data_IF_571782175853
#
_entry.id   IF_571782175853
#
_cell.length_a   1.000
_cell.length_b   1.000
_cell.length_c   1.000
_cell.angle_alpha   90.00
_cell.angle_beta   90.00
_cell.angle_gamma   90.00
#
_symmetry.space_group_name_H-M   'P 1'
#
loop_
_entity.id
_entity.type
_entity.pdbx_description
1 polymer ?
#
# COMPACT_ATOMS: atom_id res chain seq x y z
N UNK A 1 10.99 14.10 -26.76
CA UNK A 1 11.65 13.47 -27.29
C UNK A 1 12.53 12.30 -26.37
N UNK A 2 13.39 12.74 -25.08
CA UNK A 2 13.81 11.45 -24.67
C UNK A 2 12.92 10.42 -24.02
N UNK A 3 12.13 11.33 -22.82
CA UNK A 3 10.90 10.45 -21.96
C UNK A 3 10.30 9.82 -22.67
N UNK A 4 9.64 10.67 -23.58
CA UNK A 4 8.26 10.13 -24.29
C UNK A 4 8.31 9.06 -25.33
N UNK A 5 9.50 9.81 -25.98
CA UNK A 5 10.27 8.74 -27.18
C UNK A 5 10.54 7.46 -27.46
N UNK A 6 11.92 8.20 -26.73
CA UNK A 6 13.06 7.51 -26.55
C UNK A 6 13.10 5.80 -26.18
N UNK A 7 12.70 6.56 -24.99
CA UNK A 7 12.59 5.67 -23.61
C UNK A 7 11.07 5.09 -22.96
N UNK A 8 10.17 5.90 -23.56
CA UNK A 8 8.89 5.40 -23.40
C UNK A 8 8.40 4.55 -23.92
N UNK A 9 9.29 4.17 -24.73
CA UNK A 9 8.21 2.78 -25.36
C UNK A 9 8.85 1.08 -24.50
N UNK A 10 9.82 1.84 -23.39
CA UNK A 10 10.48 0.55 -22.59
C UNK A 10 9.72 1.18 -21.45
N UNK A 11 9.12 2.07 -20.88
CA UNK A 11 8.80 1.73 -19.52
C UNK A 11 6.95 1.37 -19.90
N UNK A 12 6.40 0.14 -18.77
CA UNK A 12 5.44 -0.35 -19.08
C UNK A 12 4.14 0.27 -17.72
N UNK A 13 5.12 0.95 -16.95
CA UNK A 13 3.85 1.23 -15.85
C UNK A 13 4.04 3.17 -16.00
N UNK A 14 2.58 3.76 -16.13
CA UNK A 14 2.06 4.66 -16.07
C UNK A 14 2.98 5.62 -14.73
N UNK A 15 3.22 5.03 -13.83
CA UNK A 15 3.44 6.50 -12.50
C UNK A 15 5.37 5.74 -13.03
N UNK A 16 6.24 5.03 -13.10
CA UNK A 16 7.14 4.83 -13.88
C UNK A 16 7.51 6.12 -15.18
N UNK A 17 6.72 5.74 -16.25
CA UNK A 17 6.69 7.06 -16.90
C UNK A 17 7.01 7.87 -16.57
N UNK A 18 5.74 8.59 -15.56
CA UNK A 18 5.49 9.77 -14.68
C UNK A 18 6.91 10.25 -13.77
N UNK A 19 7.61 9.61 -13.54
CA UNK A 19 8.54 9.70 -12.66
C UNK A 19 9.62 9.76 -13.85
N UNK A 20 10.01 9.09 -14.60
CA UNK A 20 11.48 9.24 -15.69
C UNK A 20 10.75 10.90 -16.32
N UNK A 21 9.44 11.58 -16.68
CA UNK A 21 8.93 12.54 -17.07
C UNK A 21 9.66 13.37 -16.25
N UNK A 22 9.58 13.66 -14.98
CA UNK A 22 9.84 14.29 -14.05
C UNK A 22 11.05 14.36 -13.87
N UNK A 23 12.06 13.36 -14.08
CA UNK A 23 13.70 13.85 -14.19
C UNK A 23 14.07 14.26 -15.33
N UNK A 24 13.17 14.35 -16.60
CA UNK A 24 13.72 14.96 -17.56
C UNK A 24 13.41 16.26 -17.34
N UNK A 25 12.24 16.63 -16.82
CA UNK A 25 11.56 18.08 -16.60
C UNK A 25 12.77 19.12 -15.76
N UNK A 26 13.34 18.09 -14.72
CA UNK A 26 14.11 18.68 -13.60
C UNK A 26 15.40 19.04 -14.39
N UNK A 27 16.20 18.03 -14.92
CA UNK A 27 17.61 17.41 -15.32
C UNK A 27 17.66 18.76 -16.91
N UNK A 28 16.50 18.45 -17.60
CA UNK A 28 17.17 18.93 -19.05
C UNK A 28 16.58 20.19 -18.90
N UNK A 29 16.89 20.84 -18.73
CA UNK A 29 16.76 22.50 -18.72
C UNK A 29 18.18 23.01 -18.98
N UNK A 30 17.85 24.34 -19.43
CA UNK A 30 18.37 25.61 -19.71
C UNK A 30 19.32 25.66 -18.72
N UNK A 31 19.00 25.46 -17.67
CA UNK A 31 19.35 25.89 -15.87
C UNK A 31 20.59 24.45 -15.70
N UNK A 32 20.80 23.60 -16.06
CA UNK A 32 21.31 22.95 -15.71
C UNK A 32 22.91 22.91 -16.44
N UNK A 33 22.30 23.85 -17.68
CA UNK A 33 23.88 24.02 -18.80
C UNK A 33 24.55 25.25 -17.93
N UNK A 34 24.21 25.99 -16.58
CA UNK A 34 24.87 27.06 -16.34
C UNK A 34 26.20 26.81 -15.56
N UNK A 35 27.14 27.34 -15.24
CA UNK A 35 28.31 27.07 -14.59
C UNK A 35 28.11 27.01 -13.06
N UNK A 36 27.09 27.48 -12.39
CA UNK A 36 26.81 27.17 -11.06
C UNK A 36 25.99 26.29 -10.92
N UNK A 37 25.87 25.64 -12.00
CA UNK A 37 24.54 23.93 -11.40
C UNK A 37 25.47 23.23 -10.54
N UNK A 38 24.57 22.72 -9.76
CA UNK A 38 24.73 21.13 -9.23
C UNK A 38 24.57 21.02 -9.14
N UNK A 39 23.99 19.13 -9.42
CA UNK A 39 23.29 18.71 -8.70
C UNK A 39 22.92 18.00 -7.39
N UNK A 40 23.70 19.07 -6.40
CA UNK A 40 23.92 18.84 -4.94
C UNK A 40 22.15 19.37 -4.51
N UNK A 41 21.36 19.35 -3.75
CA UNK A 41 20.13 19.78 -3.37
C UNK A 41 20.31 20.82 -2.85
N UNK A 42 19.74 22.02 -2.72
CA UNK A 42 19.85 23.28 -1.94
C UNK A 42 20.09 22.84 -0.54
N UNK A 43 19.44 22.11 0.11
CA UNK A 43 19.00 22.16 1.41
C UNK A 43 19.63 20.44 1.27
N UNK A 44 20.73 19.75 1.36
CA UNK A 44 20.86 19.17 2.20
C UNK A 44 20.58 18.49 3.47
N UNK A 45 19.77 17.00 3.59
CA UNK A 45 19.43 16.73 5.11
C UNK A 45 20.54 16.24 6.13
N UNK A 46 21.38 15.31 5.09
CA UNK A 46 22.49 14.66 5.72
C UNK A 46 23.45 15.50 5.16
N UNK A 47 24.71 15.44 5.38
CA UNK A 47 25.61 15.87 4.47
C UNK A 47 26.75 15.36 3.73
N UNK A 48 27.03 15.68 2.13
CA UNK A 48 27.29 14.83 1.44
C UNK A 48 28.77 14.40 1.63
N UNK A 49 29.00 12.81 1.27
CA UNK A 49 30.50 12.54 1.41
C UNK A 49 31.26 13.26 1.12
N UNK A 50 32.48 13.59 1.81
CA UNK A 50 33.50 14.58 1.27
C UNK A 50 33.00 16.06 1.00
N UNK A 51 32.19 16.72 1.19
CA UNK A 51 31.39 17.66 0.20
C UNK A 51 31.54 17.63 -1.15
N UNK A 52 31.18 16.59 -1.74
CA UNK A 52 31.67 16.86 -2.88
C UNK A 52 30.76 17.62 -4.04
N UNK A 53 30.98 18.04 -4.59
CA UNK A 53 30.08 18.72 -5.51
C UNK A 53 29.80 18.74 -7.01
N UNK A 54 28.61 17.74 -7.38
CA UNK A 54 28.17 17.12 -8.43
C UNK A 54 28.07 18.05 -9.91
N UNK A 55 29.25 19.17 -10.13
CA UNK A 55 29.02 19.74 -10.91
C UNK A 55 28.97 19.45 -12.66
N UNK A 56 28.72 19.93 -13.95
CA UNK A 56 29.39 19.39 -15.35
C UNK A 56 30.99 20.34 -15.18
N UNK A 57 31.89 19.94 -15.62
CA UNK A 57 33.00 20.63 -16.04
C UNK A 57 32.82 21.20 -17.47
N UNK A 58 33.13 22.65 -17.34
CA UNK A 58 32.99 23.07 -18.47
C UNK A 58 34.33 23.01 -20.00
N UNK A 59 34.80 21.73 -20.37
CA UNK A 59 35.46 21.79 -21.08
C UNK A 59 34.99 20.45 -22.39
N UNK A 60 36.27 20.75 -23.47
CA UNK A 60 35.85 20.08 -24.46
C UNK A 60 36.75 18.56 -24.83
N UNK A 61 37.35 18.47 -23.93
CA UNK A 61 38.26 17.29 -23.57
C UNK A 61 37.54 16.22 -22.64
N UNK A 62 37.76 14.80 -23.54
CA UNK A 62 36.85 13.79 -22.70
C UNK A 62 37.57 13.48 -21.41
N UNK A 63 39.32 13.35 -21.79
CA UNK A 63 40.39 13.08 -20.19
C UNK A 63 39.74 13.93 -19.20
N UNK A 64 39.12 15.59 -19.44
CA UNK A 64 38.77 16.00 -18.22
C UNK A 64 37.85 15.29 -17.35
N UNK A 65 36.71 14.93 -18.36
CA UNK A 65 35.23 14.67 -18.00
C UNK A 65 35.83 13.17 -17.24
N UNK A 66 36.27 11.90 -17.44
CA UNK A 66 37.09 10.91 -17.22
C UNK A 66 38.06 11.25 -15.57
N UNK A 67 38.70 12.08 -15.84
CA UNK A 67 39.70 12.34 -14.91
C UNK A 67 38.59 12.95 -13.48
N UNK A 68 37.94 13.71 -13.88
CA UNK A 68 36.77 14.46 -12.83
C UNK A 68 35.12 13.14 -12.58
N UNK A 69 35.69 12.22 -12.81
CA UNK A 69 34.37 11.14 -12.32
C UNK A 69 35.50 10.30 -11.23
N UNK A 70 36.84 10.21 -11.96
CA UNK A 70 37.69 9.25 -11.12
C UNK A 70 37.38 9.93 -9.23
N UNK A 71 37.45 11.53 -9.40
CA UNK A 71 37.43 12.21 -7.97
C UNK A 71 36.14 11.90 -7.15
N UNK A 72 35.09 11.06 -8.13
CA UNK A 72 33.50 10.84 -7.20
C UNK A 72 33.56 9.75 -5.95
N UNK A 73 33.22 10.10 -5.00
CA UNK A 73 33.00 9.28 -3.68
C UNK A 73 32.34 8.34 -4.22
N UNK A 74 33.12 6.83 -3.44
CA UNK A 74 32.84 5.37 -3.95
C UNK A 74 31.42 4.91 -3.06
N UNK A 75 30.48 6.18 -2.16
CA UNK A 75 28.99 5.87 -1.84
C UNK A 75 28.71 7.44 -2.40
N UNK A 76 27.75 7.17 -2.74
CA UNK A 76 26.86 8.91 -2.78
C UNK A 76 25.05 8.95 -2.29
N UNK A 77 25.09 9.48 -1.92
CA UNK A 77 23.83 9.96 -1.10
C UNK A 77 22.16 10.14 -1.69
N UNK A 78 21.68 9.38 -1.51
CA UNK A 78 20.32 9.40 -1.84
C UNK A 78 19.80 10.41 -2.32
N UNK A 79 19.71 11.79 -1.83
CA UNK A 79 19.68 12.82 -1.72
C UNK A 79 19.83 13.53 -3.50
N UNK A 80 20.93 12.48 -4.29
CA UNK A 80 21.82 13.29 -5.59
C UNK A 80 20.48 12.79 -6.33
N UNK A 81 20.06 11.97 -6.32
CA UNK A 81 18.68 11.26 -6.90
C UNK A 81 17.53 11.64 -6.70
N UNK A 82 17.54 12.79 -5.95
CA UNK A 82 16.31 13.60 -5.27
C UNK A 82 15.27 12.94 -4.45
N UNK A 83 15.92 11.38 -4.33
CA UNK A 83 15.35 10.47 -2.99
C UNK A 83 15.23 11.34 -1.62
N UNK A 84 15.05 10.44 -0.65
CA UNK A 84 14.72 11.08 0.70
C UNK A 84 16.25 10.09 1.38
N UNK A 85 17.31 10.54 2.37
CA UNK A 85 18.26 9.65 3.01
C UNK A 85 17.47 8.17 3.38
N UNK A 86 16.28 7.95 3.74
CA UNK A 86 15.46 6.99 4.38
C UNK A 86 15.54 5.62 3.82
N UNK A 87 15.88 6.47 2.05
CA UNK A 87 15.71 4.88 0.91
C UNK A 87 16.94 4.32 1.50
N UNK A 88 18.36 4.61 1.89
CA UNK A 88 19.42 3.98 1.74
C UNK A 88 18.78 2.97 3.34
N UNK A 89 18.27 3.54 4.45
CA UNK A 89 17.76 2.88 5.06
C UNK A 89 16.81 1.37 4.70
N UNK A 90 16.05 1.82 4.02
CA UNK A 90 15.02 0.82 3.38
C UNK A 90 15.76 -0.63 2.41
N UNK A 91 16.59 0.25 1.69
CA UNK A 91 17.84 -0.53 0.73
C UNK A 91 18.71 -1.49 1.83
N UNK A 92 19.52 -1.14 2.97
CA UNK A 92 19.87 -2.05 3.66
C UNK A 92 18.88 -3.27 4.73
N UNK A 93 17.64 -2.31 5.24
CA UNK A 93 16.86 -3.57 5.59
C UNK A 93 16.11 -4.59 4.83
N UNK A 94 16.43 -4.34 3.59
CA UNK A 94 16.34 -5.63 2.22
C UNK A 94 16.82 -6.26 1.82
N UNK A 95 18.04 -5.58 2.17
CA UNK A 95 19.48 -6.82 2.31
C UNK A 95 19.47 -7.49 3.19
N UNK A 96 19.67 -6.94 4.09
CA UNK A 96 19.84 -8.04 5.72
C UNK A 96 18.16 -9.45 5.68
N UNK A 97 17.55 -8.61 5.22
CA UNK A 97 16.27 -9.58 5.04
C UNK A 97 16.56 -10.91 4.35
N UNK A 98 16.77 -10.32 2.71
CA UNK A 98 17.27 -11.24 1.95
C UNK A 98 18.44 -12.50 2.15
N UNK A 99 19.13 -11.52 2.99
CA UNK A 99 20.33 -12.50 3.85
C UNK A 99 19.94 -13.62 4.81
N UNK A 100 19.04 -12.73 6.02
CA UNK A 100 18.27 -13.88 6.57
C UNK A 100 17.46 -15.50 6.27
N UNK A 101 16.69 -14.47 5.12
CA UNK A 101 16.05 -15.77 3.90
C UNK A 101 17.16 -16.80 3.58
N UNK A 102 18.11 -16.17 2.66
CA UNK A 102 18.88 -17.16 1.99
C UNK A 102 19.30 -17.95 3.09
N UNK A 103 19.95 -17.33 4.68
CA UNK A 103 20.55 -18.35 5.59
C UNK A 103 19.46 -19.70 6.07
N UNK A 104 18.45 -18.97 6.38
CA UNK A 104 17.43 -20.12 6.94
C UNK A 104 16.92 -21.10 5.76
N UNK A 105 17.21 -20.60 4.62
CA UNK A 105 16.88 -21.35 3.23
C UNK A 105 18.31 -22.63 2.90
N UNK A 106 19.90 -22.13 3.45
CA UNK A 106 21.00 -22.88 3.60
C UNK A 106 20.97 -23.79 4.43
N UNK A 107 20.31 -23.54 5.79
CA UNK A 107 20.05 -24.23 7.02
C UNK A 107 19.62 -26.12 6.88
N UNK A 108 20.46 -26.93 7.59
CA UNK A 108 20.29 -28.09 6.96
C UNK A 108 18.79 -28.81 7.88
N UNK A 109 17.83 -28.44 6.94
CA UNK A 109 16.46 -29.06 7.14
C UNK A 109 16.46 -30.54 7.95
N UNK A 110 17.47 -31.60 7.89
CA UNK A 110 17.40 -32.64 8.00
C UNK A 110 18.39 -33.26 9.57
N UNK A 111 18.85 -32.54 10.15
CA UNK A 111 20.39 -32.29 11.08
C UNK A 111 19.66 -31.76 12.24
N UNK A 112 19.19 -32.59 13.22
CA UNK A 112 18.97 -31.82 14.90
C UNK A 112 18.99 -32.72 15.12
N UNK A 113 20.04 -33.16 16.41
CA UNK A 113 19.82 -34.42 17.35
C UNK A 113 18.32 -34.55 18.30
N UNK A 114 18.25 -35.46 18.61
CA UNK A 114 16.90 -35.77 19.36
C UNK A 114 16.68 -35.66 20.93
N UNK A 115 15.85 -34.85 21.11
CA UNK A 115 15.91 -34.08 22.53
C UNK A 115 14.76 -33.13 22.72
N UNK A 116 14.29 -32.13 21.65
CA UNK A 116 13.14 -31.68 21.86
C UNK A 116 11.58 -31.80 20.83
N UNK A 117 10.74 -31.37 21.49
CA UNK A 117 9.18 -31.77 20.18
C UNK A 117 9.71 -31.64 18.71
N UNK A 118 9.33 -32.73 18.16
CA UNK A 118 9.21 -32.81 16.90
C UNK A 118 8.20 -31.57 16.29
N UNK A 119 9.05 -31.24 14.83
CA UNK A 119 8.35 -29.87 14.20
C UNK A 119 6.84 -30.03 13.72
N UNK A 120 6.62 -32.02 13.56
CA UNK A 120 4.87 -31.88 13.71
C UNK A 120 4.18 -31.63 14.69
N UNK A 121 4.67 -32.18 16.19
CA UNK A 121 4.40 -31.66 17.49
C UNK A 121 4.18 -30.17 17.97
N UNK A 122 5.14 -29.03 16.91
CA UNK A 122 4.94 -27.87 17.10
C UNK A 122 4.16 -27.07 16.20
N UNK A 123 4.01 -27.83 15.29
CA UNK A 123 2.71 -27.79 14.28
C UNK A 123 1.39 -28.16 14.66
N UNK A 124 1.21 -29.68 15.09
CA UNK A 124 0.02 -29.78 15.42
C UNK A 124 -0.54 -28.68 16.95
N UNK A 125 0.31 -28.48 17.87
CA UNK A 125 -0.14 -27.14 18.64
C UNK A 125 -0.83 -25.85 18.44
N UNK A 126 0.70 -25.67 17.66
CA UNK A 126 0.07 -24.17 16.68
C UNK A 126 -1.39 -24.42 15.82
N UNK A 127 -1.59 -25.31 14.88
CA UNK A 127 -2.67 -25.64 14.23
C UNK A 127 -4.04 -25.41 14.95
N UNK A 128 -3.70 -26.44 16.66
CA UNK A 128 -4.65 -26.43 17.20
C UNK A 128 -5.19 -25.18 17.93
N UNK A 129 -4.27 -24.00 18.30
CA UNK A 129 -4.58 -23.03 18.70
C UNK A 129 -5.20 -21.81 17.55
N UNK A 130 -4.92 -22.19 16.47
CA UNK A 130 -5.08 -21.31 15.02
C UNK A 130 -6.71 -21.53 15.00
N UNK A 131 -6.97 -23.00 14.83
CA UNK A 131 -7.86 -23.71 14.64
C UNK A 131 -9.29 -23.17 16.22
N UNK A 132 -8.89 -22.72 17.45
CA UNK A 132 -9.78 -22.38 18.10
C UNK A 132 -9.89 -21.35 17.87
N UNK A 133 -8.95 -19.74 17.56
CA UNK A 133 -8.95 -18.92 17.17
C UNK A 133 -9.79 -18.61 15.97
N UNK A 134 -9.85 -19.47 15.28
CA UNK A 134 -10.55 -19.01 13.64
C UNK A 134 -11.84 -18.61 14.36
N UNK A 135 -12.68 -17.64 13.33
CA UNK A 135 -13.94 -16.93 13.18
C UNK A 135 -14.37 -17.87 12.97
N UNK A 136 -16.08 -18.44 13.99
CA UNK A 136 -17.21 -19.12 13.05
C UNK A 136 -17.67 -18.72 11.86
N UNK A 137 -18.11 -19.63 10.70
CA UNK A 137 -18.11 -19.76 10.01
C UNK A 137 -19.52 -18.43 9.93
N UNK A 138 -19.70 -17.92 8.51
CA UNK A 138 -20.46 -17.04 8.32
C UNK A 138 -22.25 -18.01 7.58
N UNK A 139 -23.09 -18.33 8.03
CA UNK A 139 -24.48 -18.47 7.75
C UNK A 139 -25.15 -17.84 6.37
N UNK A 140 -24.63 -17.93 5.33
CA UNK A 140 -26.15 -17.09 4.10
C UNK A 140 -27.07 -16.59 4.55
N UNK A 141 -28.12 -17.34 5.30
CA UNK A 141 -28.99 -16.62 5.60
C UNK A 141 -29.53 -15.94 6.36
N UNK A 142 -28.25 -15.77 7.49
CA UNK A 142 -28.62 -14.75 8.86
C UNK A 142 -27.76 -13.52 8.18
N UNK A 143 -26.35 -13.14 7.33
CA UNK A 143 -25.83 -12.26 7.00
C UNK A 143 -26.83 -11.82 5.56
N UNK A 144 -27.61 -12.15 4.66
CA UNK A 144 -28.44 -12.06 4.41
C UNK A 144 -29.96 -11.14 4.94
N UNK A 145 -30.80 -11.78 6.13
CA UNK A 145 -31.84 -11.26 6.81
C UNK A 145 -31.51 -9.52 7.02
N UNK A 146 -30.04 -10.15 7.70
CA UNK A 146 -29.25 -8.69 8.78
C UNK A 146 -29.02 -7.50 7.39
N UNK A 147 -28.51 -8.08 5.78
CA UNK A 147 -28.09 -7.16 4.95
C UNK A 147 -29.59 -6.94 4.34
N UNK A 148 -30.84 -7.09 5.03
CA UNK A 148 -32.39 -6.39 4.33
C UNK A 148 -32.98 -5.97 5.46
N UNK A 149 -32.21 -5.85 7.02
CA UNK A 149 -32.31 -4.80 7.68
C UNK A 149 -31.90 -3.72 7.38
N UNK A 150 -30.86 -3.83 7.07
CA UNK A 150 -29.75 -2.37 6.63
C UNK A 150 -30.21 -1.79 5.29
N UNK A 151 -31.40 -1.93 4.63
CA UNK A 151 -31.94 -1.27 3.55
C UNK A 151 -31.78 -2.32 2.42
N UNK A 152 -31.35 -3.55 2.32
CA UNK A 152 -31.38 -3.84 1.37
C UNK A 152 -30.06 -4.29 0.23
N UNK A 153 -30.10 -5.25 -0.84
CA UNK A 153 -29.00 -5.20 -1.78
C UNK A 153 -29.39 -3.86 -2.83
N UNK A 154 -30.39 -2.93 -2.38
CA UNK A 154 -30.74 -1.70 -3.17
C UNK A 154 -29.47 -0.39 -3.17
N UNK A 155 -29.10 -0.68 -2.06
CA UNK A 155 -27.80 0.30 -1.56
C UNK A 155 -26.20 -1.05 -1.86
N UNK A 156 -26.04 0.08 -2.84
CA UNK A 156 -24.27 -0.04 -3.60
C UNK A 156 -23.55 -0.76 -2.36
N UNK A 157 -23.51 0.13 -0.95
CA UNK A 157 -22.18 -0.50 -0.11
C UNK A 157 -22.78 -1.50 0.56
N UNK A 158 -24.02 -2.23 0.79
CA UNK A 158 -24.66 -3.33 1.39
C UNK A 158 -24.02 -4.82 0.03
N UNK A 159 -24.30 -4.33 -1.16
CA UNK A 159 -23.53 -5.32 -2.48
C UNK A 159 -22.29 -5.65 -1.91
N UNK A 160 -21.09 -4.55 -2.16
CA UNK A 160 -20.13 -4.49 -1.26
C UNK A 160 -19.67 -5.68 -0.38
N UNK A 161 -20.60 -4.59 0.96
CA UNK A 161 -20.50 -5.73 2.59
C UNK A 161 -20.80 -7.48 1.67
N UNK A 162 -21.50 -7.62 0.99
CA UNK A 162 -22.34 -8.96 0.99
C UNK A 162 -21.00 -9.68 -0.09
N UNK A 163 -20.59 -9.18 -0.77
CA UNK A 163 -19.54 -9.74 -1.92
C UNK A 163 -18.34 -10.31 -0.59
N UNK A 164 -18.39 -9.19 0.42
CA UNK A 164 -16.65 -9.23 0.69
C UNK A 164 -16.84 -10.28 1.87
N UNK A 165 -17.81 -10.48 2.64
CA UNK A 165 -18.31 -11.71 3.54
C UNK A 165 -18.10 -12.84 3.28
N UNK A 166 -18.87 -13.27 1.56
CA UNK A 166 -18.92 -14.22 0.79
C UNK A 166 -17.05 -14.74 0.24
N UNK A 167 -16.73 -13.59 0.41
CA UNK A 167 -14.53 -14.12 -0.11
C UNK A 167 -14.07 -14.47 1.47
N UNK A 168 -14.31 -13.57 2.18
CA UNK A 168 -14.15 -13.78 3.60
C UNK A 168 -14.13 -15.02 4.53
N UNK A 169 -15.44 -15.66 3.99
CA UNK A 169 -15.90 -17.03 4.59
C UNK A 169 -15.47 -18.12 3.67
N UNK A 170 -15.02 -18.03 2.16
CA UNK A 170 -14.26 -18.89 1.45
C UNK A 170 -12.77 -18.36 2.16
N UNK A 171 -12.21 -18.21 2.64
CA UNK A 171 -10.67 -17.69 3.28
C UNK A 171 -10.80 -18.27 4.86
N UNK A 172 -11.85 -18.35 5.74
CA UNK A 172 -11.65 -19.23 6.88
C UNK A 172 -12.45 -20.54 6.44
N UNK A 173 -13.08 -20.76 5.52
CA UNK A 173 -13.48 -22.11 5.07
C UNK A 173 -11.56 -22.96 5.09
N UNK A 174 -11.45 -22.39 3.60
CA UNK A 174 -10.39 -22.74 3.21
C UNK A 174 -9.15 -23.45 4.04
N UNK A 175 -8.80 -22.21 5.46
CA UNK A 175 -7.85 -22.31 6.39
C UNK A 175 -8.35 -23.18 7.10
N UNK A 176 -9.31 -23.15 7.43
CA UNK A 176 -9.90 -24.00 8.81
C UNK A 176 -9.96 -25.70 8.13
N UNK A 177 -10.37 -26.03 6.47
CA UNK A 177 -10.39 -27.35 6.31
C UNK A 177 -8.32 -27.72 6.27
N UNK A 178 -7.39 -26.94 5.88
CA UNK A 178 -6.02 -27.19 5.69
C UNK A 178 -5.43 -27.81 6.89
N UNK A 179 -6.27 -26.78 7.79
CA UNK A 179 -5.96 -26.85 9.07
C UNK A 179 -5.91 -28.32 10.01
N UNK A 180 -7.46 -28.45 9.77
CA UNK A 180 -8.23 -29.72 10.29
C UNK A 180 -7.53 -31.20 9.47
N UNK A 181 -7.16 -31.01 8.18
CA UNK A 181 -7.06 -32.05 7.36
C UNK A 181 -5.33 -31.94 7.45
N UNK A 182 -4.09 -31.36 8.30
CA UNK A 182 -2.81 -31.08 8.27
C UNK A 182 -2.84 -31.86 9.82
N UNK A 183 -3.89 -31.84 10.88
CA UNK A 183 -3.54 -32.33 11.99
C UNK A 183 -3.94 -33.61 12.09
N UNK A 184 -4.86 -34.03 11.01
CA UNK A 184 -4.92 -35.91 10.62
C UNK A 184 -3.81 -36.33 10.44
N UNK A 185 -3.26 -35.40 8.77
CA UNK A 185 -2.22 -35.93 8.68
C UNK A 185 -1.21 -36.43 9.50
N UNK A 186 -1.07 -35.57 10.32
CA UNK A 186 0.30 -35.61 11.19
C UNK A 186 0.18 -37.02 12.29
N UNK A 187 -1.36 -37.14 12.63
CA UNK A 187 -1.66 -38.08 13.49
C UNK A 187 -1.86 -39.86 12.37
N UNK A 188 -1.16 -39.36 11.12
CA UNK A 188 -1.53 -40.66 10.63
C UNK A 188 -3.21 -41.00 9.80
N UNK A 189 -4.07 -40.21 9.77
CA UNK A 189 -4.90 -40.38 9.48
C UNK A 189 -5.20 -40.65 8.30
N UNK A 190 -4.70 -39.29 7.65
CA UNK A 190 -4.67 -38.58 6.11
C UNK A 190 -3.37 -38.50 5.29
N UNK A 191 -3.68 -39.07 4.69
CA UNK A 191 -2.21 -39.03 3.74
C UNK A 191 -1.45 -37.91 3.58
N UNK A 192 -0.12 -37.23 3.92
CA UNK A 192 0.25 -36.32 3.67
C UNK A 192 0.71 -35.91 2.25
N UNK A 193 -0.14 -34.74 1.88
CA UNK A 193 0.31 -34.33 0.60
C UNK A 193 1.16 -33.49 0.42
N UNK A 194 1.33 -32.92 -1.11
CA UNK A 194 2.22 -31.99 -1.18
C UNK A 194 2.22 -30.59 -0.23
N UNK A 195 0.94 -30.34 -0.99
CA UNK A 195 0.10 -29.12 -0.08
C UNK A 195 0.38 -29.23 1.24
N UNK A 196 0.23 -30.01 2.17
CA UNK A 196 -0.02 -30.48 3.71
C UNK A 196 1.24 -30.42 3.72
N UNK A 197 2.53 -30.77 2.92
CA UNK A 197 3.78 -30.87 4.10
C UNK A 197 4.31 -29.44 3.19
N UNK A 198 4.12 -28.56 2.46
CA UNK A 198 4.67 -27.11 2.26
C UNK A 198 3.98 -26.19 3.44
N UNK A 199 2.32 -26.63 3.57
CA UNK A 199 1.98 -26.03 4.73
C UNK A 199 2.03 -26.04 6.27
N UNK A 200 2.89 -27.33 6.79
CA UNK A 200 3.53 -27.33 7.99
C UNK A 200 5.18 -26.97 8.13
N UNK A 201 5.80 -26.66 7.05
CA UNK A 201 6.84 -26.20 6.37
C UNK A 201 6.54 -24.53 6.75
N UNK A 202 5.60 -23.77 6.33
CA UNK A 202 5.24 -22.68 6.37
C UNK A 202 5.13 -22.06 8.07
N UNK A 203 4.01 -23.11 7.97
CA UNK A 203 3.37 -23.01 9.59
C UNK A 203 4.58 -22.62 10.75
N UNK A 204 5.76 -23.71 10.36
CA UNK A 204 6.47 -24.08 11.56
C UNK A 204 7.31 -22.78 11.28
N UNK A 205 7.89 -22.34 9.66
CA UNK A 205 8.40 -20.91 10.28
C UNK A 205 8.15 -19.95 10.11
N UNK A 206 7.00 -20.01 10.56
CA UNK A 206 6.18 -18.96 10.60
C UNK A 206 5.64 -17.91 9.80
N UNK A 207 5.73 -18.84 8.71
CA UNK A 207 5.20 -17.72 7.14
C UNK A 207 3.90 -18.23 6.93
N UNK A 208 3.19 -17.56 6.28
CA UNK A 208 1.91 -17.59 5.65
C UNK A 208 2.11 -18.64 4.55
N UNK A 209 1.32 -19.73 4.74
CA UNK A 209 1.01 -21.11 3.78
C UNK A 209 0.86 -20.41 2.10
N UNK A 210 1.18 -20.54 1.06
CA UNK A 210 1.61 -19.91 -0.23
C UNK A 210 0.16 -20.60 -0.40
N UNK A 211 -0.76 -21.16 -0.22
CA UNK A 211 -2.29 -21.68 -0.73
C UNK A 211 -3.33 -20.82 -0.04
N UNK A 212 -2.62 -19.98 1.14
CA UNK A 212 -3.40 -19.02 1.99
C UNK A 212 -3.79 -17.70 1.06
N UNK A 213 -2.57 -17.17 0.62
CA UNK A 213 -2.66 -16.23 -0.05
C UNK A 213 -2.77 -15.95 -1.79
N UNK A 214 -2.63 -17.14 -2.14
CA UNK A 214 -2.48 -17.11 -3.75
C UNK A 214 -3.52 -18.23 -3.81
N UNK A 215 -3.95 -18.55 -5.19
CA UNK A 215 -4.55 -19.73 -5.56
C UNK A 215 -3.57 -20.53 -6.96
N UNK A 216 -3.70 -21.39 -7.12
CA UNK A 216 -2.70 -22.77 -7.76
C UNK A 216 -2.06 -21.51 -9.33
N UNK A 217 -3.27 -21.07 -9.55
CA UNK A 217 -2.82 -19.83 -10.76
C UNK A 217 -2.34 -18.58 -10.13
N UNK A 218 -1.82 -18.34 -9.14
CA UNK A 218 -1.06 -17.48 -8.95
C UNK A 218 -2.37 -15.60 -8.85
N UNK A 219 -3.35 -16.04 -8.68
CA UNK A 219 -4.16 -15.17 -8.12
C UNK A 219 -4.26 -15.01 -6.71
N UNK A 220 -4.07 -13.53 -6.33
CA UNK A 220 -4.25 -13.26 -4.65
C UNK A 220 -5.84 -13.37 -4.59
N UNK A 221 -6.10 -14.73 -3.29
CA UNK A 221 -7.07 -15.76 -2.92
C UNK A 221 -7.06 -14.94 -1.79
N UNK A 222 -6.30 -14.54 -0.68
CA UNK A 222 -6.58 -13.50 0.73
C UNK A 222 -5.73 -12.08 0.68
N UNK A 223 -4.45 -11.84 1.26
CA UNK A 223 -3.48 -10.96 1.21
C UNK A 223 -2.34 -11.21 1.75
N UNK A 224 -1.37 -10.35 1.21
CA UNK A 224 0.07 -10.95 1.69
C UNK A 224 0.27 -9.97 2.89
N UNK A 225 0.94 -10.70 3.86
CA UNK A 225 1.30 -10.39 4.76
C UNK A 225 3.18 -10.93 4.94
N UNK A 226 4.31 -10.65 5.85
CA UNK A 226 4.92 -11.49 5.90
C UNK A 226 5.14 -11.64 6.63
N UNK A 227 4.75 -12.02 8.34
CA UNK A 227 4.30 -13.40 9.10
C UNK A 227 3.21 -14.14 9.52
N UNK A 228 3.06 -15.34 9.32
CA UNK A 228 1.82 -16.00 9.96
C UNK A 228 1.16 -14.93 11.02
N UNK A 229 1.64 -14.90 12.03
CA UNK A 229 1.24 -14.20 13.09
C UNK A 229 0.34 -12.72 12.70
N UNK A 230 1.07 -11.50 12.04
CA UNK A 230 0.14 -10.85 11.34
C UNK A 230 -0.57 -11.05 10.20
N UNK A 231 -0.78 -11.76 8.98
CA UNK A 231 -1.53 -12.50 8.74
C UNK A 231 -2.51 -13.13 9.09
N UNK A 232 -2.71 -13.96 10.38
CA UNK A 232 -3.57 -14.02 11.33
C UNK A 232 -4.05 -13.19 12.10
N UNK A 233 -4.01 -12.29 12.61
CA UNK A 233 -4.32 -11.23 13.82
C UNK A 233 -5.10 -9.87 12.54
N UNK A 234 -4.74 -10.11 11.48
CA UNK A 234 -5.67 -9.30 9.72
C UNK A 234 -6.67 -10.16 9.81
N UNK A 235 -6.91 -11.16 9.70
CA UNK A 235 -7.90 -12.48 9.33
C UNK A 235 -8.90 -11.78 10.59
N UNK A 236 -8.62 -12.10 11.65
CA UNK A 236 -9.56 -11.48 13.03
C UNK A 236 -9.90 -10.29 12.50
N UNK A 237 -9.00 -9.33 12.49
CA UNK A 237 -9.21 -7.92 12.39
C UNK A 237 -10.61 -7.39 11.48
N UNK A 238 -10.32 -8.08 10.27
CA UNK A 238 -11.53 -8.02 9.47
C UNK A 238 -12.50 -8.74 9.42
N UNK A 239 -12.74 -9.72 10.06
CA UNK A 239 -13.98 -10.62 10.62
C UNK A 239 -14.31 -9.50 11.28
N UNK A 240 -13.89 -9.18 12.35
CA UNK A 240 -14.51 -7.53 13.11
C UNK A 240 -15.40 -6.90 12.76
N UNK A 241 -14.51 -6.20 11.57
CA UNK A 241 -14.96 -5.56 11.01
C UNK A 241 -16.60 -5.66 10.19
N UNK A 242 -16.14 -6.75 9.62
CA UNK A 242 -17.75 -7.17 8.62
C UNK A 242 -19.05 -7.37 9.89
N UNK A 243 -18.59 -7.87 10.82
CA UNK A 243 -19.84 -8.81 12.21
C UNK A 243 -20.00 -7.26 11.98
N UNK A 244 -18.80 -6.03 12.97
CA UNK A 244 -19.09 -5.13 13.30
C UNK A 244 -20.40 -3.92 12.40
N UNK A 245 -20.03 -4.12 11.29
CA UNK A 245 -20.56 -3.22 10.39
C UNK A 245 -21.89 -4.17 9.81
N UNK A 246 -21.97 -5.45 9.82
CA UNK A 246 -22.91 -6.34 9.64
C UNK A 246 -24.40 -6.03 10.85
N UNK A 247 -23.83 -5.90 12.78
CA UNK A 247 -24.65 -6.06 13.70
C UNK A 247 -25.03 -4.48 13.82
N UNK A 248 -24.38 -3.78 13.88
CA UNK A 248 -24.21 -2.23 14.50
C UNK A 248 -24.75 -1.32 13.16
N UNK A 249 -24.43 -1.67 11.64
CA UNK A 249 -24.96 -1.00 10.72
C UNK A 249 -24.04 -0.07 10.24
N UNK A 250 -23.64 0.82 9.93
CA UNK A 250 -22.20 1.32 8.74
C UNK A 250 -21.22 2.22 9.58
N UNK A 251 -20.29 1.70 9.81
CA UNK A 251 -19.23 2.38 10.10
C UNK A 251 -19.03 3.94 10.00
N UNK A 252 -18.42 4.68 11.14
CA UNK A 252 -18.43 5.99 11.03
C UNK A 252 -17.11 6.44 10.02
N UNK A 253 -15.95 5.81 9.71
CA UNK A 253 -14.70 5.55 9.29
C UNK A 253 -14.57 3.67 8.98
N UNK A 254 -13.75 4.08 8.16
CA UNK A 254 -13.48 2.49 7.53
C UNK A 254 -12.13 2.15 7.07
N UNK A 255 -11.81 0.95 7.90
CA UNK A 255 -10.44 0.55 7.35
C UNK A 255 -10.22 -0.39 6.33
N UNK A 256 -9.62 0.61 5.02
CA UNK A 256 -9.21 0.14 3.53
C UNK A 256 -8.55 -0.80 3.42
N UNK A 257 -7.42 -1.55 3.98
CA UNK A 257 -6.91 -2.57 4.05
C UNK A 257 -7.69 -3.48 4.80
N UNK A 258 -8.51 -3.19 5.60
CA UNK A 258 -9.58 -4.41 5.96
C UNK A 258 -10.29 -5.62 5.06
N UNK A 259 -10.32 -4.94 4.29
CA UNK A 259 -10.95 -4.87 2.67
C UNK A 259 -10.07 -5.94 1.61
N UNK A 260 -10.57 -6.86 0.84
CA UNK A 260 -9.83 -7.45 -0.14
C UNK A 260 -9.93 -6.67 -1.39
N UNK A 261 -10.81 -5.84 -1.50
CA UNK A 261 -11.24 -4.82 -2.47
C UNK A 261 -11.38 -4.03 -2.52
N UNK A 262 -10.04 -3.09 -2.41
CA UNK A 262 -10.61 -2.13 -2.26
C UNK A 262 -11.02 -0.86 -3.03
N UNK A 263 -10.61 -0.88 -4.72
CA UNK A 263 -10.08 -0.89 -5.78
C UNK A 263 -11.54 -1.03 -6.78
N UNK A 264 -12.08 -2.19 -6.39
CA UNK A 264 -12.06 -3.43 -7.83
C UNK A 264 -13.29 -2.61 -8.93
N UNK A 265 -13.03 -2.40 -9.88
CA UNK A 265 -13.16 -1.26 -10.93
C UNK A 265 -14.94 -1.06 -10.93
N UNK A 266 -15.87 -2.29 -10.88
CA UNK A 266 -17.02 -2.34 -10.12
C UNK A 266 -17.76 -2.20 -9.44
N UNK A 267 -17.07 -2.86 -8.77
CA UNK A 267 -17.42 -3.56 -7.23
C UNK A 267 -16.46 -3.07 -5.49
N UNK A 268 -15.55 -2.55 -6.02
CA UNK A 268 -14.74 -1.82 -5.11
C UNK A 268 -15.69 -0.72 -3.98
N UNK A 269 -15.61 -1.25 -2.55
CA UNK A 269 -15.91 0.13 -1.66
C UNK A 269 -15.94 1.32 -2.30
N UNK A 270 -14.85 2.30 -3.15
CA UNK A 270 -14.64 3.37 -3.69
C UNK A 270 -15.56 3.61 -4.83
N UNK A 271 -15.95 2.18 -5.46
CA UNK A 271 -17.08 2.54 -6.25
C UNK A 271 -18.67 2.61 -6.09
N UNK A 272 -18.51 1.66 -4.90
CA UNK A 272 -20.00 1.47 -4.35
C UNK A 272 -20.22 2.91 -3.54
N UNK A 273 -19.14 3.65 -3.13
CA UNK A 273 -19.32 5.33 -2.44
C UNK A 273 -20.11 5.87 -3.45
N UNK A 274 -18.72 5.76 -4.69
CA UNK A 274 -19.38 6.75 -5.43
C UNK A 274 -20.40 6.18 -6.41
N UNK A 275 -21.15 5.35 -6.81
CA UNK A 275 -22.43 5.25 -6.90
C UNK A 275 -23.70 6.09 -5.67
N UNK A 276 -23.36 5.69 -4.60
CA UNK A 276 -24.20 6.34 -4.24
C UNK A 276 -24.30 7.92 -3.71
N UNK A 277 -22.88 8.53 -3.87
CA UNK A 277 -22.97 9.75 -4.05
C UNK A 277 -23.79 10.14 -5.69
N UNK A 278 -23.50 9.54 -6.73
CA UNK A 278 -24.26 9.66 -8.15
C UNK A 278 -25.60 9.85 -7.47
N UNK A 279 -25.86 8.58 -6.97
CA UNK A 279 -27.62 8.21 -6.95
C UNK A 279 -28.28 9.88 -6.17
N UNK A 280 -27.75 10.31 -5.33
CA UNK A 280 -27.57 11.29 -4.23
C UNK A 280 -28.13 12.66 -5.18
N UNK A 281 -27.07 12.88 -5.85
CA UNK A 281 -27.04 13.73 -6.78
C UNK A 281 -28.02 13.78 -8.44
N UNK A 282 -28.82 12.64 -8.40
CA UNK A 282 -30.22 12.02 -9.32
C UNK A 282 -30.52 13.43 -9.89
N UNK A 283 -31.06 14.73 -9.06
CA UNK A 283 -31.63 15.41 -9.23
C UNK A 283 -30.66 16.65 -10.16
N UNK A 284 -29.52 16.36 -9.81
CA UNK A 284 -28.45 17.47 -10.96
C UNK A 284 -27.95 16.53 -11.81
N UNK A 285 -28.56 15.61 -13.04
CA UNK A 285 -28.06 14.64 -13.69
C UNK A 285 -26.65 14.00 -13.63
N UNK A 286 -26.00 13.90 -12.70
CA UNK A 286 -24.94 13.34 -12.59
C UNK A 286 -24.51 12.43 -12.97
N UNK A 287 -23.53 11.92 -14.04
CA UNK A 287 -23.47 10.55 -14.41
C UNK A 287 -22.44 10.06 -13.89
N UNK A 288 -22.44 8.51 -13.93
CA UNK A 288 -21.45 7.90 -13.02
C UNK A 288 -19.77 7.87 -13.28
N UNK A 289 -19.81 8.11 -15.26
CA UNK A 289 -18.76 8.64 -15.84
C UNK A 289 -18.16 9.71 -16.02
N UNK A 290 -19.22 10.86 -15.52
CA UNK A 290 -18.57 12.19 -15.27
C UNK A 290 -18.28 12.90 -13.61
N UNK A 291 -18.42 11.84 -13.12
CA UNK A 291 -18.22 11.70 -11.70
C UNK A 291 -16.33 11.38 -11.37
N UNK A 292 -15.72 11.87 -10.45
CA UNK A 292 -14.20 11.78 -10.07
C UNK A 292 -13.81 11.91 -8.83
N UNK A 293 -13.00 11.14 -7.77
CA UNK A 293 -12.80 11.16 -7.17
C UNK A 293 -12.28 12.35 -5.93
N UNK A 294 -12.81 12.48 -4.96
CA UNK A 294 -12.52 14.06 -4.37
C UNK A 294 -11.68 13.31 -3.22
N UNK A 295 -10.85 13.70 -2.74
CA UNK A 295 -10.09 13.59 -1.48
C UNK A 295 -9.36 14.82 -0.77
N UNK A 296 -9.75 15.03 0.86
CA UNK A 296 -9.09 15.84 1.37
C UNK A 296 -8.75 14.94 3.06
N UNK A 297 -7.39 15.51 3.54
CA UNK A 297 -7.06 15.07 4.41
C UNK A 297 -7.83 15.99 5.69
N UNK A 298 -7.86 14.92 6.58
CA UNK A 298 -9.28 15.76 7.91
C UNK A 298 -8.70 16.63 8.96
N UNK A 299 -8.63 16.87 10.02
CA UNK A 299 -7.99 17.00 10.97
C UNK A 299 -8.09 16.19 12.08
N UNK A 300 -8.76 15.01 11.65
CA UNK A 300 -8.87 13.70 12.37
C UNK A 300 -7.98 13.01 12.24
N UNK A 301 -7.17 12.57 13.43
CA UNK A 301 -6.04 11.77 13.56
C UNK A 301 -6.30 10.28 13.71
N UNK A 302 -7.50 9.97 14.20
CA UNK A 302 -7.71 8.52 15.06
C UNK A 302 -9.51 8.45 14.64
N UNK A 303 -10.02 7.30 14.44
CA UNK A 303 -11.21 7.04 13.93
C UNK A 303 -11.72 7.12 15.56
N UNK A 304 -11.59 7.24 16.52
CA UNK A 304 -12.25 7.97 17.47
C UNK A 304 -13.11 8.69 17.46
N UNK A 305 -11.76 9.72 17.24
CA UNK A 305 -12.41 11.53 17.06
C UNK A 305 -13.63 11.24 15.93
N UNK A 306 -14.32 10.70 14.89
CA UNK A 306 -14.65 10.88 14.16
C UNK A 306 -16.28 10.25 14.82
N UNK A 307 -16.97 11.35 14.96
CA UNK A 307 -18.36 10.76 15.75
C UNK A 307 -19.58 10.76 15.24
N UNK A 308 -19.52 11.13 13.68
CA UNK A 308 -20.58 11.18 13.00
C UNK A 308 -20.15 10.94 11.19
N UNK A 309 -20.62 10.04 10.75
CA UNK A 309 -20.47 9.48 9.33
C UNK A 309 -20.17 11.01 8.25
N UNK A 310 -19.51 11.31 7.41
CA UNK A 310 -19.71 12.47 6.53
C UNK A 310 -21.16 12.50 5.52
N UNK A 311 -21.78 13.89 5.48
CA UNK A 311 -23.23 13.51 4.26
C UNK A 311 -23.12 12.67 3.30
N UNK A 312 -21.80 13.01 2.56
CA UNK A 312 -21.04 12.54 1.51
C UNK A 312 -20.23 12.00 1.52
N UNK A 313 -19.96 10.76 1.03
CA UNK A 313 -18.32 9.88 0.69
C UNK A 313 -18.25 9.19 1.80
N UNK A 314 -17.27 9.17 2.15
CA UNK A 314 -16.71 7.88 3.48
C UNK A 314 -15.89 8.86 3.88
N UNK A 315 -15.44 8.51 5.63
CA UNK A 315 -13.92 8.85 5.73
C UNK A 315 -13.10 7.75 6.10
N UNK A 316 -11.77 7.46 6.02
CA UNK A 316 -10.67 6.28 5.85
C UNK A 316 -9.89 6.21 6.57
N UNK A 317 -9.33 5.87 7.30
CA UNK A 317 -8.28 5.66 7.67
C UNK A 317 -7.07 3.94 8.00
N UNK A 318 -6.25 4.27 8.82
CA UNK A 318 -4.86 3.20 8.62
C UNK A 318 -4.16 3.50 7.25
N UNK A 319 -3.98 4.53 6.87
CA UNK A 319 -3.24 4.75 5.82
C UNK A 319 -1.68 5.31 6.15
N UNK A 320 -0.58 5.27 5.61
CA UNK A 320 0.56 5.19 5.44
C UNK A 320 1.59 6.27 4.39
N UNK A 321 2.15 7.38 5.13
CA UNK A 321 3.07 8.02 3.85
C UNK A 321 4.48 7.44 4.14
N UNK A 322 4.93 6.80 2.72
CA UNK A 322 6.22 7.05 2.39
C UNK A 322 6.52 7.59 2.09
N UNK A 323 8.09 8.10 2.24
CA UNK A 323 8.94 9.11 1.71
C UNK A 323 8.51 10.89 2.13
N UNK A 324 7.29 10.94 2.73
CA UNK A 324 6.55 11.89 3.53
C UNK A 324 6.21 12.33 4.37
N UNK A 325 5.83 13.32 5.21
CA UNK A 325 4.79 13.33 6.70
C UNK A 325 4.12 14.74 5.71
N UNK A 326 2.72 14.57 7.11
CA UNK A 326 1.96 15.71 6.84
C UNK A 326 1.71 15.95 8.45
N UNK A 327 2.35 17.78 7.64
CA UNK A 327 1.72 18.63 8.86
C UNK A 327 0.18 18.74 9.06
N UNK A 328 0.20 18.78 10.38
CA UNK A 328 -1.46 19.27 10.89
C UNK A 328 -1.54 20.81 11.05
N UNK A 329 -0.53 21.26 11.02
CA UNK A 329 -0.86 22.92 11.74
C UNK A 329 -0.87 23.28 10.36
N UNK A 330 -0.01 23.27 9.39
CA UNK A 330 -0.08 23.65 7.96
C UNK A 330 -0.60 22.88 6.90
N UNK A 331 -1.50 21.56 7.14
CA UNK A 331 -2.22 21.26 6.49
C UNK A 331 -1.60 20.83 5.01
N UNK A 332 -0.15 20.64 5.20
CA UNK A 332 0.55 20.16 4.18
C UNK A 332 1.58 19.58 3.87
N UNK A 333 2.10 18.58 3.03
CA UNK A 333 2.87 17.50 3.34
C UNK A 333 4.75 18.35 3.50
N UNK A 334 4.86 17.79 4.20
CA UNK A 334 6.42 18.35 4.73
C UNK A 334 7.34 16.74 4.65
N UNK A 335 8.79 16.74 4.65
CA UNK A 335 9.77 16.07 4.90
C UNK A 335 9.62 14.88 5.73
N UNK A 336 9.39 13.58 5.87
CA UNK A 336 10.04 12.81 6.64
C UNK A 336 11.14 12.77 7.56
N UNK A 337 10.57 12.53 8.73
CA UNK A 337 12.31 12.95 9.49
C UNK A 337 13.74 11.49 9.50
N UNK A 338 14.11 11.92 9.84
CA UNK A 338 15.58 11.17 9.64
C UNK A 338 15.12 9.50 10.23
N UNK A 339 15.08 8.42 9.42
CA UNK A 339 14.94 7.21 10.53
C UNK A 339 13.50 6.81 10.83
N UNK A 340 12.48 7.30 10.22
CA UNK A 340 11.21 7.45 10.37
C UNK A 340 10.60 7.25 8.49
N UNK A 341 10.63 5.78 8.74
CA UNK A 341 10.23 5.37 6.89
C UNK A 341 8.81 5.38 6.54
N UNK A 342 7.98 5.16 7.78
CA UNK A 342 6.52 5.56 7.62
C UNK A 342 5.41 6.60 8.61
N UNK A 343 4.75 7.06 7.99
CA UNK A 343 4.12 8.50 8.84
C UNK A 343 2.43 7.70 8.91
N UNK A 344 1.76 7.96 9.75
CA UNK A 344 0.27 8.07 9.59
C UNK A 344 -0.05 9.04 8.96
N UNK A 345 -1.21 8.78 8.26
CA UNK A 345 -1.62 9.70 7.71
C UNK A 345 -2.95 9.98 8.42
N UNK A 346 -3.24 11.30 8.87
CA UNK A 346 -4.75 11.26 9.48
C UNK A 346 -5.84 10.82 8.56
N UNK A 347 -6.79 10.69 9.40
CA UNK A 347 -8.23 10.40 8.44
C UNK A 347 -8.43 11.04 7.14
N UNK A 348 -8.56 10.21 6.06
CA UNK A 348 -8.79 10.56 4.96
C UNK A 348 -10.23 10.55 4.25
N UNK A 349 -10.72 11.63 4.21
CA UNK A 349 -12.19 12.00 3.29
C UNK A 349 -12.04 11.56 2.19
N UNK A 350 -13.11 10.81 1.30
CA UNK A 350 -13.11 10.28 0.17
C UNK A 350 -14.53 10.57 -0.16
N UNK A 351 -15.26 12.02 -0.98
CA UNK A 351 -15.99 11.71 -1.82
C UNK A 351 -16.01 11.95 -2.94
N UNK A 352 -16.84 12.09 -4.06
CA UNK A 352 -17.00 12.72 -5.60
C UNK A 352 -17.63 13.58 -6.10
N UNK A 353 -16.50 14.15 -7.40
CA UNK A 353 -17.23 15.16 -7.30
C UNK A 353 -17.64 15.14 -8.90
N UNK A 354 -17.93 16.17 -10.10
CA UNK A 354 -18.56 16.22 -11.44
C UNK A 354 -16.65 16.78 -11.47
N UNK A 355 -15.92 16.47 -12.74
CA UNK A 355 -14.84 16.74 -13.80
C UNK A 355 -14.96 18.14 -13.49
N UNK A 356 -16.16 19.05 -14.17
CA UNK A 356 -16.05 20.40 -14.25
C UNK A 356 -15.47 20.96 -13.12
N UNK A 357 -16.47 20.34 -11.16
CA UNK A 357 -16.02 21.02 -10.33
C UNK A 357 -14.90 20.52 -9.80
N UNK A 358 -14.23 19.55 -9.94
CA UNK A 358 -13.22 19.21 -9.76
C UNK A 358 -12.27 20.10 -10.31
N UNK A 359 -12.19 20.43 -11.51
CA UNK A 359 -10.84 21.84 -11.95
C UNK A 359 -11.17 22.74 -10.62
N UNK A 360 -12.59 23.18 -10.64
CA UNK A 360 -12.78 24.76 -9.61
C UNK A 360 -11.80 24.15 -8.20
N UNK A 361 -12.54 23.30 -7.86
CA UNK A 361 -11.45 23.05 -6.39
C UNK A 361 -10.27 22.73 -6.33
N UNK A 362 -9.79 22.07 -7.86
CA UNK A 362 -8.51 21.95 -7.63
C UNK A 362 -7.42 23.26 -7.78
N UNK A 363 -8.18 24.00 -8.51
CA UNK A 363 -7.17 25.68 -8.29
C UNK A 363 -7.82 26.26 -7.01
N UNK A 364 -8.82 26.51 -6.64
CA UNK A 364 -9.23 26.77 -5.22
C UNK A 364 -8.27 26.65 -4.07
N UNK A 365 -8.68 25.25 -4.10
CA UNK A 365 -7.69 24.44 -2.76
C UNK A 365 -6.25 24.34 -2.70
N UNK A 366 -5.31 24.25 -4.22
CA UNK A 366 -3.92 23.73 -4.13
C UNK A 366 -3.49 24.87 -5.44
N UNK A 367 -3.97 25.65 -5.59
CA UNK A 367 -3.77 26.87 -6.42
C UNK A 367 -3.30 26.48 -7.76
N UNK A 368 -1.80 27.46 -8.39
CA UNK A 368 -1.28 27.20 -9.33
C UNK A 368 -0.78 26.30 -9.84
N UNK A 369 0.13 25.80 -8.82
CA UNK A 369 0.83 24.26 -9.09
C UNK A 369 -0.10 23.22 -8.95
N UNK A 370 -1.46 23.48 -8.69
CA UNK A 370 -2.47 22.07 -8.42
C UNK A 370 -1.53 21.17 -7.25
N UNK A 371 -2.42 20.17 -6.90
CA UNK A 371 -2.35 18.77 -6.11
C UNK A 371 -0.71 18.08 -6.45
N UNK A 372 -0.19 17.42 -5.44
CA UNK A 372 0.32 16.20 -6.10
C UNK A 372 -0.42 15.09 -5.79
N UNK A 373 -0.65 14.58 -6.96
CA UNK A 373 -1.27 13.33 -6.78
C UNK A 373 -0.23 12.21 -6.61
N UNK A 374 -0.80 11.21 -4.92
CA UNK A 374 -0.08 10.57 -4.57
C UNK A 374 -0.75 9.22 -4.69
N UNK A 375 -0.17 8.32 -5.43
CA UNK A 375 -0.94 6.54 -5.58
C UNK A 375 -0.98 6.12 -3.91
N UNK A 376 -1.82 5.49 -4.34
CA UNK A 376 -2.10 4.59 -2.87
C UNK A 376 -2.06 3.25 -3.16
N UNK A 377 -1.26 2.43 -2.72
CA UNK A 377 -0.88 1.07 -2.74
C UNK A 377 -1.44 -0.03 -1.62
N UNK A 378 -1.79 -0.91 -1.92
CA UNK A 378 -2.56 -1.88 -0.81
C UNK A 378 -1.60 -2.63 -0.07
N UNK A 379 -0.07 -2.36 -0.58
CA UNK A 379 1.00 -3.19 -0.19
C UNK A 379 2.18 -2.27 -0.43
N UNK A 380 3.26 -2.84 0.28
CA UNK A 380 4.64 -1.92 0.32
C UNK A 380 5.44 -2.06 -1.19
N UNK A 381 4.98 -3.17 -1.56
CA UNK A 381 5.25 -3.73 -2.90
C UNK A 381 4.57 -2.40 -4.39
N UNK A 382 5.31 -1.82 -4.74
CA UNK A 382 4.57 -0.79 -5.51
C UNK A 382 4.58 -1.17 -7.06
N UNK A 383 3.51 -2.12 -7.38
CA UNK A 383 3.29 -2.09 -9.05
C UNK A 383 2.14 -1.95 -9.58
N UNK A 384 1.43 -1.60 -10.49
CA UNK A 384 0.29 -1.38 -11.12
C UNK A 384 -0.76 -2.15 -10.90
N UNK A 385 -0.63 -2.87 -10.68
CA UNK A 385 -1.59 -4.30 -9.88
C UNK A 385 -2.25 -4.38 -8.01
N UNK A 386 -1.43 -3.40 -7.82
CA UNK A 386 -1.70 -3.18 -6.62
C UNK A 386 -1.91 -1.42 -6.07
N UNK A 387 -2.03 -0.34 -6.99
CA UNK A 387 -2.40 0.47 -6.81
C UNK A 387 -4.03 0.77 -6.70
N UNK A 388 -4.35 1.57 -5.81
CA UNK A 388 -6.05 1.30 -5.18
C UNK A 388 -6.47 2.87 -6.21
N UNK A 389 -6.05 4.11 -5.73
CA UNK A 389 -6.37 5.22 -5.86
C UNK A 389 -5.58 5.92 -6.11
N UNK A 390 -5.63 7.32 -6.45
CA UNK A 390 -4.96 9.19 -6.53
C UNK A 390 -5.72 9.50 -5.55
N UNK A 391 -4.56 10.16 -4.52
CA UNK A 391 -5.42 10.79 -3.44
C UNK A 391 -4.21 12.40 -3.81
N UNK A 392 -5.17 12.89 -3.74
CA UNK A 392 -4.61 14.79 -3.86
C UNK A 392 -4.29 15.36 -2.76
N UNK A 393 -2.71 15.49 -3.17
CA UNK A 393 -2.31 16.45 -1.33
C UNK A 393 -1.78 17.31 -1.56
N UNK A 394 -1.96 18.27 -0.51
CA UNK A 394 -1.36 19.68 -0.59
C UNK A 394 -0.08 19.96 -0.34
N UNK A 395 0.12 20.90 -1.63
CA UNK A 395 2.16 20.89 -1.15
C UNK A 395 2.02 22.60 -1.07
N UNK A 396 3.39 22.86 -0.37
CA UNK A 396 3.96 23.85 -0.63
C UNK A 396 4.53 24.73 -2.14
N UNK A 397 4.62 25.61 -2.31
CA UNK A 397 4.86 26.18 -3.33
C UNK A 397 6.76 25.74 -3.83
N UNK A 398 7.60 25.93 -2.45
CA UNK A 398 8.95 25.16 -2.92
C UNK A 398 8.73 23.71 -2.92
N UNK A 399 8.14 23.07 -2.10
CA UNK A 399 8.29 21.74 -2.43
C UNK A 399 7.03 21.42 -3.11
N UNK A 400 7.20 21.79 -4.65
CA UNK A 400 6.42 20.95 -5.81
C UNK A 400 5.97 20.00 -6.09
N UNK A 401 4.88 19.54 -6.50
CA UNK A 401 4.10 18.17 -7.55
C UNK A 401 5.57 17.28 -7.84
N UNK A 402 6.14 18.35 -8.13
CA UNK A 402 7.70 17.68 -8.81
C UNK A 402 8.88 16.50 -8.10
N UNK A 403 8.78 17.29 -6.94
CA UNK A 403 9.84 17.49 -5.63
C UNK A 403 9.18 15.85 -4.92
N UNK A 404 8.12 15.70 -4.88
CA UNK A 404 7.67 14.60 -4.48
C UNK A 404 7.11 13.32 -5.09
N UNK A 405 7.02 13.60 -6.44
CA UNK A 405 7.28 12.57 -7.62
C UNK A 405 8.79 11.88 -7.36
N UNK A 406 9.73 13.06 -7.35
CA UNK A 406 11.12 12.56 -7.51
C UNK A 406 11.61 11.76 -5.79
N UNK A 407 10.67 12.30 -5.08
CA UNK A 407 11.18 11.80 -3.31
C UNK A 407 10.50 10.06 -3.49
N UNK A 408 9.60 9.81 -4.75
CA UNK A 408 8.81 8.82 -4.39
C UNK A 408 8.21 8.35 -3.51
N UNK A 409 6.97 9.48 -3.23
CA UNK A 409 6.23 9.93 -2.16
C UNK A 409 4.96 8.69 -2.51
N UNK A 410 4.34 7.94 -1.78
CA UNK A 410 3.48 7.10 -1.95
C UNK A 410 2.54 6.94 -0.13
N UNK A 411 1.30 6.58 -0.87
CA UNK A 411 0.00 6.41 0.43
C UNK A 411 0.28 4.55 0.58
N UNK A 412 0.59 4.44 1.89
CA UNK A 412 1.11 2.65 1.62
C UNK A 412 -0.23 2.34 2.62
N UNK A 413 -1.39 1.19 2.32
CA UNK A 413 -2.42 1.03 3.47
C UNK A 413 -1.49 -0.01 4.51
N UNK A 414 -0.32 -0.74 3.99
CA UNK A 414 0.44 -1.63 4.94
C UNK A 414 1.64 -1.27 4.81
N UNK A 415 2.32 -1.05 6.06
CA UNK A 415 3.79 -1.12 6.24
C UNK A 415 4.65 -2.44 6.28
N UNK A 416 3.83 -3.41 6.50
CA UNK A 416 4.54 -4.97 6.32
C UNK A 416 4.73 -5.35 5.27
#
# INVERSE_FOLDING_TARGET
>A
MVSEVQYGGKITDDLDRRMFKTYTQVWLTPSTCADSFTYNPPNPIFRIPQDFKYTIPSSEQLGTFKDFIKTFPEIDTPEIFGLHPNADLTFRVKEVNALFATLGNTQPKGGGGGGGASREDVVFEKAAELLERLPVDYIEDDYKAKLQKLGGLAVPLNIFLFQEIQRLQKVIAKVRSILTQLQQAIKGEVVMTEELQETLYAVYDAKVPRLWAFTITGDEFSWILPTLGLWFSSLITRDEQDRTWLNNGRPTCYWLTGFFNPQAKAWGMLTAMKQEVTRKHKAEKWALDDVVYHTEVTSYERMEQVRSPPAEGVYIHGLFLDGAAWSKQEGVMVESEPKKLFVSLPVLFVSANTKSDQVKVKREMFGAQGPFECPCYKYSARTDRYIIFMVNLKCTMEKNPQFWTLRGTALLCNTD
#
